data_IF_872223280722
#
_entry.id   IF_872223280722
#
_cell.length_a   1.000
_cell.length_b   1.000
_cell.length_c   1.000
_cell.angle_alpha   90.00
_cell.angle_beta   90.00
_cell.angle_gamma   90.00
#
_symmetry.space_group_name_H-M   'P 1'
#
loop_
_entity.id
_entity.type
_entity.pdbx_description
1 polymer ?
#
# COMPACT_ATOMS: atom_id res chain seq x y z
N UNK A 1 -10.93 -14.46 5.04
CA UNK A 1 -10.27 -13.15 3.88
C UNK A 1 -9.93 -12.70 4.36
N UNK A 2 -10.12 -11.83 5.93
CA UNK A 2 -9.58 -11.33 6.43
C UNK A 2 -7.83 -11.69 6.65
N UNK A 3 -7.83 -12.77 7.25
CA UNK A 3 -6.07 -13.65 7.61
C UNK A 3 -5.40 -13.76 6.50
N UNK A 4 -5.54 -14.23 4.97
CA UNK A 4 -5.36 -14.25 4.13
C UNK A 4 -4.71 -12.48 3.56
N UNK A 5 -5.24 -11.60 3.95
CA UNK A 5 -4.70 -9.86 3.73
C UNK A 5 -3.88 -9.48 4.15
N UNK A 6 -4.06 -10.10 5.79
CA UNK A 6 -3.00 -10.12 6.80
C UNK A 6 -1.44 -11.13 6.42
N UNK A 7 -1.28 -12.28 5.83
CA UNK A 7 -0.53 -12.64 6.12
C UNK A 7 0.61 -12.09 4.54
N UNK A 8 -0.77 -11.85 3.67
CA UNK A 8 0.02 -10.86 2.30
C UNK A 8 0.74 -9.68 2.68
N UNK A 9 -0.02 -8.95 3.48
CA UNK A 9 0.82 -7.65 4.14
C UNK A 9 1.80 -8.18 5.11
N UNK A 10 2.18 -9.23 5.72
CA UNK A 10 2.73 -9.10 6.61
C UNK A 10 4.37 -9.68 5.61
N UNK A 11 3.87 -11.26 4.99
CA UNK A 11 5.22 -11.13 3.46
C UNK A 11 5.59 -9.35 2.77
N UNK A 12 4.30 -8.83 2.61
CA UNK A 12 4.99 -7.79 1.61
C UNK A 12 5.52 -6.32 2.36
N UNK A 13 6.23 -6.95 3.77
CA UNK A 13 6.75 -5.96 4.70
C UNK A 13 8.33 -6.65 5.00
N UNK A 14 8.24 -7.79 5.35
CA UNK A 14 9.55 -8.55 5.63
C UNK A 14 10.51 -8.63 4.51
N UNK A 15 9.93 -8.66 3.59
CA UNK A 15 10.58 -9.27 2.26
C UNK A 15 11.73 -7.61 2.03
N UNK A 16 10.65 -7.02 1.60
CA UNK A 16 11.37 -5.72 1.44
C UNK A 16 12.48 -4.74 2.04
N UNK A 17 12.00 -5.38 3.49
CA UNK A 17 13.02 -4.87 4.98
C UNK A 17 14.15 -5.73 4.54
N UNK A 18 14.26 -6.85 4.82
CA UNK A 18 15.20 -7.75 4.75
C UNK A 18 16.46 -7.28 3.26
N UNK A 19 15.59 -7.26 2.30
CA UNK A 19 16.67 -6.55 1.23
C UNK A 19 17.02 -5.36 1.66
N UNK A 20 16.12 -4.41 2.49
CA UNK A 20 17.00 -3.03 2.34
C UNK A 20 17.50 -2.97 3.68
N UNK A 21 17.55 -4.00 4.31
CA UNK A 21 18.30 -3.70 5.81
C UNK A 21 20.12 -3.85 5.69
N UNK A 22 20.57 -4.83 5.17
CA UNK A 22 22.15 -4.74 4.58
C UNK A 22 22.38 -2.98 3.92
N UNK A 23 21.74 -2.64 2.61
CA UNK A 23 21.76 -2.02 2.06
C UNK A 23 21.95 -0.03 3.02
N UNK A 24 20.85 -0.26 4.03
CA UNK A 24 20.88 0.84 4.86
C UNK A 24 22.28 0.95 5.83
N UNK A 25 22.90 -0.53 6.55
CA UNK A 25 23.72 -0.32 7.35
C UNK A 25 25.25 -0.34 6.10
N UNK A 26 25.55 -0.39 4.78
CA UNK A 26 26.55 -0.15 4.85
C UNK A 26 26.69 1.08 3.43
N UNK A 27 25.85 1.62 3.21
CA UNK A 27 25.14 2.36 2.37
C UNK A 27 24.89 3.96 2.74
N UNK A 28 24.14 4.11 4.09
CA UNK A 28 23.39 4.93 4.73
C UNK A 28 22.18 4.98 3.98
N UNK A 29 21.45 5.90 4.62
CA UNK A 29 19.82 6.93 3.88
C UNK A 29 20.14 7.63 2.42
N UNK A 30 21.49 7.32 1.46
CA UNK A 30 22.16 7.93 0.44
C UNK A 30 20.58 6.97 -1.12
N UNK A 31 19.33 7.61 -0.70
CA UNK A 31 19.16 7.47 -2.13
C UNK A 31 19.50 7.76 -3.29
N UNK A 32 20.32 8.01 -3.40
CA UNK A 32 21.35 8.58 -4.62
C UNK A 32 21.78 7.28 -4.82
N UNK A 33 22.59 6.75 -4.50
CA UNK A 33 23.32 5.18 -4.62
C UNK A 33 22.11 4.32 -4.44
N UNK A 34 21.00 4.30 -4.02
CA UNK A 34 19.64 3.41 -4.29
C UNK A 34 19.56 3.31 -5.69
N UNK A 35 19.50 4.59 -6.09
CA UNK A 35 19.17 4.89 -7.34
C UNK A 35 19.78 4.45 -8.34
N UNK A 36 21.24 3.96 -8.24
CA UNK A 36 21.88 3.91 -9.27
C UNK A 36 22.29 2.18 -9.59
N UNK A 37 21.59 1.85 -8.30
CA UNK A 37 22.04 0.32 -8.62
C UNK A 37 20.45 0.27 -8.57
N UNK A 38 19.46 0.34 -8.27
CA UNK A 38 18.27 -0.16 -8.83
C UNK A 38 18.01 0.23 -10.71
N UNK A 39 18.39 1.27 -10.84
CA UNK A 39 18.67 1.74 -12.59
C UNK A 39 19.89 1.04 -13.07
N UNK A 40 21.02 0.42 -12.41
CA UNK A 40 22.02 -0.40 -13.10
C UNK A 40 21.74 -1.33 -14.11
N UNK A 41 20.38 -2.09 -13.62
CA UNK A 41 19.95 -3.41 -14.26
C UNK A 41 18.69 -2.91 -14.93
N UNK A 42 18.56 -3.27 -16.36
CA UNK A 42 17.41 -2.85 -16.83
C UNK A 42 16.22 -3.46 -16.03
N UNK A 43 16.43 -4.54 -16.18
CA UNK A 43 14.68 -5.24 -15.31
C UNK A 43 14.61 -5.25 -13.93
N UNK A 44 15.80 -4.38 -13.09
CA UNK A 44 15.01 -3.88 -12.16
C UNK A 44 15.01 -2.33 -12.21
N UNK A 45 15.28 -2.32 -13.23
CA UNK A 45 14.50 -0.43 -13.34
C UNK A 45 13.30 -0.34 -14.16
N UNK A 46 12.88 -1.97 -14.67
CA UNK A 46 11.66 -2.13 -15.33
C UNK A 46 10.35 -2.33 -14.12
N UNK A 47 11.03 -2.92 -12.97
CA UNK A 47 10.11 -3.61 -11.72
C UNK A 47 10.37 -1.92 -11.19
N UNK A 48 11.01 -1.23 -10.98
CA UNK A 48 10.96 0.08 -10.08
C UNK A 48 9.87 0.68 -10.78
N UNK A 49 10.26 1.20 -11.66
CA UNK A 49 8.82 2.01 -12.92
C UNK A 49 7.50 1.39 -12.96
N UNK A 50 6.94 -0.02 -13.15
CA UNK A 50 6.39 -0.22 -12.69
C UNK A 50 5.63 -0.23 -11.04
N UNK A 51 6.56 -0.45 -10.26
CA UNK A 51 5.76 0.01 -9.03
C UNK A 51 5.41 1.42 -9.03
N UNK A 52 6.33 2.20 -9.42
CA UNK A 52 6.13 3.54 -9.21
C UNK A 52 4.35 3.75 -10.04
N UNK A 53 4.53 3.36 -10.83
CA UNK A 53 3.38 3.52 -11.87
C UNK A 53 2.22 3.13 -11.11
N UNK A 54 2.40 2.04 -10.79
CA UNK A 54 1.39 1.36 -9.80
C UNK A 54 0.94 1.75 -8.46
N UNK A 55 1.95 2.82 -8.17
CA UNK A 55 1.96 3.83 -6.64
C UNK A 55 0.51 5.05 -7.23
N UNK A 56 1.19 5.59 -8.24
CA UNK A 56 0.27 6.27 -8.90
C UNK A 56 -0.70 6.35 -9.07
N UNK A 57 -1.09 4.76 -9.51
CA UNK A 57 -2.59 4.92 -9.83
C UNK A 57 -3.77 4.30 -8.48
N UNK A 58 -3.01 3.88 -7.74
CA UNK A 58 -3.52 3.28 -6.66
C UNK A 58 -3.81 4.56 -5.57
N UNK A 59 -3.08 5.53 -5.83
CA UNK A 59 -3.26 6.98 -5.08
C UNK A 59 -4.34 7.60 -5.93
N UNK A 60 -4.54 7.87 -7.07
CA UNK A 60 -5.67 8.26 -7.61
C UNK A 60 -6.82 7.34 -7.26
N UNK A 61 -6.61 5.90 -7.46
CA UNK A 61 -7.92 5.00 -7.02
C UNK A 61 -8.42 5.37 -5.43
N UNK A 62 -7.61 5.30 -4.53
CA UNK A 62 -8.06 5.86 -3.16
C UNK A 62 -8.45 6.83 -3.23
N UNK A 63 -7.95 8.18 -3.77
CA UNK A 63 -8.37 9.15 -3.69
C UNK A 63 -9.89 9.16 -4.08
N UNK A 64 -10.04 8.08 -5.35
CA UNK A 64 -11.67 8.44 -5.52
C UNK A 64 -12.32 7.57 -5.16
N UNK A 65 -12.39 6.77 -4.34
CA UNK A 65 -13.03 6.06 -3.64
C UNK A 65 -13.31 6.58 -2.31
N UNK A 66 -12.39 7.60 -1.67
CA UNK A 66 -12.14 7.90 -0.08
C UNK A 66 -13.33 8.87 -0.71
N UNK A 67 -13.51 10.06 -1.89
CA UNK A 67 -14.51 10.93 -2.11
C UNK A 67 -15.68 10.25 -2.04
N UNK A 68 -15.91 9.12 -2.50
CA UNK A 68 -17.00 8.46 -2.55
C UNK A 68 -18.13 7.85 -1.41
N UNK A 69 -16.72 7.52 -1.19
CA UNK A 69 -17.10 6.13 0.45
C UNK A 69 -16.78 7.38 1.94
N UNK A 70 -16.45 8.85 1.71
CA UNK A 70 -15.99 9.04 2.92
C UNK A 70 -15.20 8.53 3.85
N UNK A 71 -14.28 7.58 3.51
CA UNK A 71 -13.57 7.02 4.54
C UNK A 71 -12.05 7.39 5.08
N UNK A 72 -12.53 7.98 6.16
CA UNK A 72 -11.79 9.09 7.21
C UNK A 72 -10.45 8.16 7.27
N UNK A 73 -9.92 7.32 6.85
CA UNK A 73 -8.49 6.64 7.28
C UNK A 73 -8.06 6.24 6.31
N UNK A 74 -8.12 7.68 5.30
CA UNK A 74 -7.30 7.34 3.54
C UNK A 74 -5.63 8.11 4.22
N UNK A 75 -5.32 8.13 4.73
CA UNK A 75 -3.64 8.46 4.98
C UNK A 75 -3.30 7.84 5.82
N UNK A 76 -3.61 6.70 6.77
CA UNK A 76 -3.02 5.71 6.63
C UNK A 76 -2.95 4.35 5.69
N UNK A 77 -3.17 4.07 4.74
CA UNK A 77 -3.28 4.02 3.52
C UNK A 77 -2.01 4.50 2.96
N UNK A 78 -1.84 5.84 2.74
CA UNK A 78 -0.86 6.38 2.03
C UNK A 78 0.33 6.30 2.68
N UNK A 79 0.13 6.15 4.29
CA UNK A 79 1.72 6.16 4.94
C UNK A 79 1.90 4.94 4.54
N UNK A 80 0.95 3.50 4.28
CA UNK A 80 1.79 1.98 4.45
C UNK A 80 2.06 2.01 2.85
N UNK A 81 1.85 3.11 2.15
CA UNK A 81 2.19 2.99 0.77
C UNK A 81 3.98 3.24 1.11
N UNK A 82 3.72 4.16 1.87
CA UNK A 82 5.34 4.84 1.58
C UNK A 82 6.17 4.15 2.50
N UNK A 83 5.73 3.73 3.40
CA UNK A 83 6.80 3.03 4.81
C UNK A 83 6.74 1.74 4.27
N UNK A 84 5.62 0.94 3.83
CA UNK A 84 5.62 -0.83 3.29
C UNK A 84 5.43 -0.61 1.97
N UNK A 85 4.81 -0.30 1.14
CA UNK A 85 4.78 -0.52 -0.47
C UNK A 85 3.19 -0.87 -0.89
N UNK A 86 2.75 -0.86 -1.82
CA UNK A 86 1.82 -1.06 -2.67
C UNK A 86 0.97 -2.21 -1.78
N UNK A 87 1.66 -3.58 -1.88
CA UNK A 87 1.58 -4.76 -1.20
C UNK A 87 0.83 -4.52 0.10
N UNK A 88 1.13 -4.07 1.06
CA UNK A 88 0.26 -3.29 2.37
C UNK A 88 -1.07 -2.84 2.37
N UNK A 89 -0.05 -1.96 1.72
CA UNK A 89 -2.09 -0.85 1.28
C UNK A 89 -2.93 -0.92 0.68
N UNK A 90 -2.99 -1.90 -0.40
CA UNK A 90 -3.97 -2.53 -0.88
C UNK A 90 -5.12 -2.94 -0.08
N UNK A 91 -4.50 -4.12 0.45
CA UNK A 91 -5.39 -5.12 1.32
C UNK A 91 -6.36 -4.59 2.34
N UNK A 92 -5.17 -2.95 2.90
CA UNK A 92 -5.65 -2.32 4.20
C UNK A 92 -6.96 -1.40 4.00
N UNK A 93 -6.48 -1.11 2.10
CA UNK A 93 -7.32 -0.47 1.70
C UNK A 93 -8.66 -1.01 1.54
N UNK A 94 -8.79 -2.01 1.17
CA UNK A 94 -9.85 -2.87 0.81
C UNK A 94 -10.81 -3.33 2.15
N UNK A 95 -10.14 -3.64 3.26
CA UNK A 95 -10.58 -3.80 4.60
C UNK A 95 -11.53 -2.40 5.15
N UNK A 96 -10.96 -1.40 4.79
CA UNK A 96 -11.55 -0.59 5.48
C UNK A 96 -13.04 0.31 4.36
N UNK A 97 -13.20 -0.13 3.36
CA UNK A 97 -13.19 -0.11 2.11
C UNK A 97 -14.37 -1.25 2.58
N UNK A 98 -14.64 -2.06 2.87
CA UNK A 98 -15.60 -3.41 3.71
C UNK A 98 -16.16 -2.76 5.06
N UNK A 99 -15.25 -2.26 6.10
CA UNK A 99 -15.76 -1.86 6.95
C UNK A 99 -16.95 -0.35 6.51
N UNK A 100 -16.75 -0.05 6.36
CA UNK A 100 -17.43 1.40 4.92
C UNK A 100 -18.74 1.14 4.89
N UNK A 101 -18.58 -0.23 3.63
CA UNK A 101 -19.85 -0.74 3.50
C UNK A 101 -20.77 -1.33 4.55
N UNK A 102 -19.74 -2.12 5.37
CA UNK A 102 -21.04 -2.72 6.22
C UNK A 102 -21.37 -1.54 7.27
N UNK A 103 -21.34 -0.90 7.34
CA UNK A 103 -21.88 0.34 8.02
C UNK A 103 -22.97 1.47 7.56
N UNK A 104 -23.18 0.87 6.38
CA UNK A 104 -23.77 1.98 5.27
C UNK A 104 -25.12 0.93 5.66
N UNK A 105 -24.66 -0.71 5.15
CA UNK A 105 -25.82 -1.46 5.51
C UNK A 105 -26.85 -1.66 6.48
N UNK A 106 -26.16 -1.67 7.73
CA UNK A 106 -26.40 -1.68 9.06
C UNK A 106 -27.47 -0.45 9.44
N UNK A 107 -26.88 0.97 8.81
CA UNK A 107 -27.86 1.88 8.46
C UNK A 107 -29.21 2.20 7.76
N UNK A 108 -29.01 1.37 6.59
CA UNK A 108 -29.77 1.10 6.02
C UNK A 108 -31.40 0.04 6.74
N UNK A 109 -30.61 -1.04 7.28
CA UNK A 109 -31.45 -1.96 8.13
C UNK A 109 -32.32 -1.10 9.21
N UNK A 110 -31.72 -0.55 10.21
CA UNK A 110 -32.57 0.28 11.16
C UNK A 110 -33.61 1.34 10.63
N UNK A 111 -33.12 1.82 9.66
CA UNK A 111 -34.49 2.76 8.70
C UNK A 111 -35.55 1.79 8.34
N UNK A 112 -35.79 0.18 7.97
CA UNK A 112 -37.06 -0.36 7.80
C UNK A 112 -37.53 -0.72 9.20
N UNK A 113 -37.39 -1.20 10.38
CA UNK A 113 -37.64 -1.27 11.19
C UNK A 113 -38.12 -0.16 12.04
#
# INVERSE_FOLDING_TARGET
MKTILLLLASMGTIIPYYFFTPFLINNGLDIMSIAELLFVNRVSAFFAADFLISCIVFLTFLYTETKKYKIKQWWICILATITVGLSLAFPLFLYFRLLALEKQQVKSNQVLD
#
